data_IF_778673899907
#
_entry.id   IF_778673899907
#
_cell.length_a   1.000
_cell.length_b   1.000
_cell.length_c   1.000
_cell.angle_alpha   90.00
_cell.angle_beta   90.00
_cell.angle_gamma   90.00
#
_symmetry.space_group_name_H-M   'P 1'
#
loop_
_entity.id
_entity.type
_entity.pdbx_description
1 polymer ?
#
# COMPACT_ATOMS: atom_id res chain seq x y z
N UNK A 1 -9.21 -25.30 -9.73
CA UNK A 1 -8.14 -26.10 -9.08
C UNK A 1 -8.15 -25.54 -7.36
N UNK A 2 -7.97 -25.94 -6.37
CA UNK A 2 -7.57 -25.64 -5.79
C UNK A 2 -6.57 -25.05 -5.26
N UNK A 3 -6.86 -23.19 -5.08
CA UNK A 3 -5.23 -22.99 -5.41
C UNK A 3 -4.30 -22.95 -3.96
N UNK A 4 -3.23 -22.31 -4.04
CA UNK A 4 -2.62 -22.21 -2.77
C UNK A 4 -3.30 -21.12 -1.97
N UNK A 5 -3.41 -21.10 -0.75
CA UNK A 5 -4.41 -20.21 -0.28
C UNK A 5 -2.78 -19.48 0.84
N UNK A 6 -2.63 -18.19 0.65
CA UNK A 6 -1.77 -17.77 1.33
C UNK A 6 -2.56 -17.37 2.92
N UNK A 7 -1.32 -17.77 3.97
CA UNK A 7 -2.45 -17.66 5.07
C UNK A 7 -1.76 -15.92 5.67
N UNK A 8 -3.30 -15.58 6.78
CA UNK A 8 -2.49 -14.38 6.79
C UNK A 8 -2.82 -13.30 5.77
N UNK A 9 -3.34 -13.09 4.38
CA UNK A 9 -3.36 -12.43 3.29
C UNK A 9 -3.82 -11.22 3.42
N UNK A 10 -5.03 -10.84 4.07
CA UNK A 10 -5.97 -9.92 4.80
C UNK A 10 -5.10 -8.81 5.95
N UNK A 11 -4.33 -9.57 6.95
CA UNK A 11 -3.60 -9.18 7.81
C UNK A 11 -2.24 -8.49 7.09
N UNK A 12 -1.77 -9.17 6.48
CA UNK A 12 -0.55 -8.74 5.57
C UNK A 12 -0.84 -7.33 4.84
N UNK A 13 -2.04 -7.49 4.54
CA UNK A 13 -2.76 -6.07 3.66
C UNK A 13 -3.05 -5.10 4.72
N UNK A 14 -3.43 -5.41 6.13
CA UNK A 14 -3.70 -4.37 6.99
C UNK A 14 -2.31 -3.86 7.63
N UNK A 15 -1.38 -4.49 8.17
CA UNK A 15 0.02 -4.44 8.54
C UNK A 15 0.18 -3.52 7.64
N UNK A 16 0.62 -3.43 6.35
CA UNK A 16 1.20 -2.55 5.49
C UNK A 16 0.18 -1.11 5.59
N UNK A 17 -0.88 -1.26 5.57
CA UNK A 17 -1.40 0.15 5.71
C UNK A 17 -1.36 0.93 6.96
N UNK A 18 -0.68 0.01 8.32
CA UNK A 18 -0.65 0.72 9.79
C UNK A 18 1.27 0.90 9.31
N UNK A 19 2.15 0.50 8.80
CA UNK A 19 2.60 0.57 8.63
C UNK A 19 3.59 1.57 8.10
N UNK A 20 2.93 1.86 6.47
CA UNK A 20 3.24 3.19 5.80
C UNK A 20 2.20 4.20 6.47
N UNK A 21 1.11 4.52 6.85
CA UNK A 21 0.72 5.17 7.83
C UNK A 21 1.60 6.19 9.33
N UNK A 22 2.26 5.02 9.89
CA UNK A 22 2.93 5.51 10.74
C UNK A 22 4.16 5.98 10.30
N UNK A 23 4.84 5.69 9.33
CA UNK A 23 5.87 5.78 8.35
C UNK A 23 5.94 7.36 8.00
N UNK A 24 4.64 7.98 7.79
CA UNK A 24 4.50 9.08 7.90
C UNK A 24 4.25 9.94 8.78
N UNK A 25 3.20 9.68 9.90
CA UNK A 25 3.25 10.27 11.23
C UNK A 25 4.83 10.68 11.63
N UNK A 26 5.69 9.76 11.44
CA UNK A 26 6.91 9.96 12.03
C UNK A 26 8.23 10.45 11.53
N UNK A 27 7.60 10.47 9.97
CA UNK A 27 8.54 11.23 8.95
C UNK A 27 9.63 10.01 8.36
N UNK A 28 9.75 8.93 8.57
CA UNK A 28 10.22 7.89 8.54
C UNK A 28 11.10 8.03 7.26
N UNK A 29 12.57 7.70 7.35
CA UNK A 29 13.27 8.22 6.24
C UNK A 29 14.36 6.58 6.13
N UNK A 30 14.05 5.83 5.72
CA UNK A 30 14.97 4.76 5.39
C UNK A 30 15.84 4.52 4.43
N UNK A 31 16.74 3.77 4.38
CA UNK A 31 17.55 3.54 2.77
C UNK A 31 16.95 2.76 1.40
N UNK A 32 17.28 3.36 0.52
CA UNK A 32 16.31 2.86 -0.17
C UNK A 32 15.86 1.27 -0.47
N UNK A 33 17.15 0.34 -0.31
CA UNK A 33 17.20 -0.54 0.07
C UNK A 33 16.41 -1.31 1.21
N UNK A 34 15.84 -0.58 2.47
CA UNK A 34 15.01 -0.75 3.37
C UNK A 34 14.11 -0.86 2.91
N UNK A 35 13.76 0.47 2.12
CA UNK A 35 11.95 0.65 1.51
C UNK A 35 11.53 -0.32 0.65
N UNK A 36 12.59 -0.74 -0.34
CA UNK A 36 12.13 -1.62 -1.21
C UNK A 36 12.02 -2.75 -0.67
N UNK A 37 12.79 -3.35 0.12
CA UNK A 37 12.36 -4.62 1.21
C UNK A 37 10.87 -4.83 1.48
N UNK A 38 10.63 -3.22 2.38
CA UNK A 38 9.59 -3.64 3.08
C UNK A 38 8.23 -3.52 2.32
N UNK A 39 8.37 -2.53 1.29
CA UNK A 39 6.98 -2.91 0.18
C UNK A 39 7.05 -4.06 -0.73
N UNK A 40 8.20 -4.66 -1.59
CA UNK A 40 8.72 -5.68 -1.81
C UNK A 40 7.93 -7.00 -0.70
N UNK A 41 8.17 -6.96 0.24
CA UNK A 41 7.64 -8.03 1.46
C UNK A 41 5.57 -8.33 1.49
N UNK A 42 5.17 -6.73 1.75
CA UNK A 42 4.06 -6.62 1.52
C UNK A 42 3.63 -6.77 0.20
N UNK A 43 3.84 -6.22 -0.99
CA UNK A 43 3.51 -6.65 -2.40
C UNK A 43 2.84 -8.05 -2.23
N UNK A 44 3.65 -8.65 -1.85
CA UNK A 44 3.26 -10.74 -1.75
C UNK A 44 1.97 -10.60 -1.36
N UNK A 45 1.46 -9.92 -0.43
CA UNK A 45 0.05 -10.39 0.20
C UNK A 45 -0.99 -9.56 -0.85
N UNK A 46 -0.46 -7.96 -1.36
CA UNK A 46 -1.40 -7.46 -2.03
C UNK A 46 -1.62 -7.90 -3.45
N UNK A 47 -0.45 -8.47 -4.23
CA UNK A 47 -0.30 -8.97 -5.45
C UNK A 47 -1.24 -10.61 -5.41
N UNK A 48 -1.17 -10.83 -4.18
CA UNK A 48 -1.84 -12.54 -4.19
C UNK A 48 -3.37 -12.06 -4.01
N UNK A 49 -3.68 -11.27 -3.44
CA UNK A 49 -4.94 -10.75 -3.34
C UNK A 49 -5.84 -10.11 -4.94
N UNK A 50 -5.18 -9.35 -4.92
CA UNK A 50 -5.45 -9.10 -6.31
C UNK A 50 -5.44 -10.42 -7.77
N UNK A 51 -4.77 -11.62 -7.47
CA UNK A 51 -4.67 -12.36 -8.05
C UNK A 51 -5.67 -13.29 -8.42
N UNK A 52 -5.86 -13.74 -6.29
CA UNK A 52 -7.27 -14.19 -6.18
C UNK A 52 -8.32 -13.67 -6.33
N UNK A 53 -8.63 -12.31 -6.44
CA UNK A 53 -10.15 -11.69 -6.53
C UNK A 53 -10.24 -11.57 -8.62
N UNK A 54 -8.77 -11.23 -8.90
CA UNK A 54 -8.65 -11.27 -10.33
C UNK A 54 -9.71 -12.43 -11.39
N UNK A 55 -10.64 -11.56 -11.93
CA UNK A 55 -12.39 -12.23 -12.74
C UNK A 55 -11.92 -13.58 -13.22
N UNK A 56 -12.23 -14.61 -13.47
CA UNK A 56 -11.83 -16.00 -14.67
C UNK A 56 -11.43 -15.48 -15.51
N UNK A 57 -12.51 -14.42 -16.78
CA UNK A 57 -12.49 -14.23 -17.89
C UNK A 57 -11.73 -13.16 -18.26
N UNK A 58 -10.84 -12.68 -17.23
CA UNK A 58 -9.53 -11.23 -17.49
C UNK A 58 -8.04 -12.32 -18.07
N UNK A 59 -8.18 -11.59 -18.85
CA UNK A 59 -6.24 -12.05 -18.93
C UNK A 59 -5.44 -11.34 -18.10
N UNK A 60 -4.70 -12.47 -17.52
CA UNK A 60 -3.63 -12.20 -15.72
C UNK A 60 -2.81 -11.05 -16.95
N UNK A 61 -2.22 -11.17 -18.03
CA UNK A 61 -1.28 -9.75 -18.50
C UNK A 61 -1.78 -8.80 -18.59
N UNK A 62 -2.91 -8.49 -18.93
CA UNK A 62 -4.00 -7.39 -18.89
C UNK A 62 -3.99 -6.59 -17.94
N UNK A 63 -4.65 -7.27 -16.81
CA UNK A 63 -4.65 -7.32 -15.61
C UNK A 63 -3.81 -6.82 -14.72
N UNK A 64 -2.74 -7.44 -14.90
CA UNK A 64 -1.42 -7.19 -14.12
C UNK A 64 -0.81 -5.93 -14.63
N UNK A 65 -0.65 -5.84 -16.11
CA UNK A 65 -0.26 -3.95 -16.87
C UNK A 65 -1.12 -3.05 -16.50
N UNK A 66 -2.36 -3.59 -16.54
CA UNK A 66 -3.22 -2.06 -15.98
C UNK A 66 -3.46 -1.95 -14.28
N UNK A 67 -2.49 -2.83 -13.56
CA UNK A 67 -2.60 -2.66 -12.12
C UNK A 67 -1.26 -2.10 -12.09
N UNK A 68 -0.19 -2.41 -13.09
CA UNK A 68 1.20 -2.08 -12.63
C UNK A 68 1.22 -0.50 -13.36
N UNK A 69 0.18 -0.26 -13.91
CA UNK A 69 0.05 1.51 -14.77
C UNK A 69 -0.94 2.35 -13.80
N UNK A 70 -1.75 1.65 -13.34
CA UNK A 70 -3.01 2.38 -12.17
C UNK A 70 -1.74 2.87 -11.07
N UNK A 71 -1.01 1.44 -10.52
CA UNK A 71 0.09 1.87 -9.01
C UNK A 71 0.84 3.04 -9.44
N UNK A 72 1.46 3.14 -10.89
CA UNK A 72 2.49 3.67 -11.67
C UNK A 72 1.68 5.50 -11.36
N UNK A 73 0.72 5.76 -12.18
CA UNK A 73 -0.11 6.89 -11.62
C UNK A 73 -0.42 7.70 -10.30
N UNK A 74 -0.73 6.58 -10.06
CA UNK A 74 -1.56 6.95 -8.88
C UNK A 74 -0.02 7.54 -7.40
N UNK A 75 1.38 6.62 -7.88
CA UNK A 75 2.51 7.43 -7.41
C UNK A 75 2.73 8.40 -7.77
N UNK A 76 2.67 8.67 -8.86
CA UNK A 76 2.94 9.62 -9.76
C UNK A 76 2.50 11.05 -9.19
N UNK A 77 0.78 10.90 -8.88
CA UNK A 77 -0.07 11.61 -8.63
C UNK A 77 0.41 11.92 -7.33
N UNK A 78 0.26 11.01 -6.17
CA UNK A 78 0.91 11.13 -4.74
C UNK A 78 2.32 12.47 -4.58
N UNK A 79 3.30 12.00 -5.24
CA UNK A 79 4.65 12.63 -5.47
C UNK A 79 4.25 13.88 -5.55
N UNK A 80 3.50 14.25 -6.79
CA UNK A 80 2.97 15.34 -7.43
C UNK A 80 2.87 16.05 -6.23
N UNK A 81 1.28 16.13 -5.68
CA UNK A 81 0.80 16.72 -4.36
C UNK A 81 2.00 16.30 -3.31
N UNK A 82 2.60 15.76 -3.06
CA UNK A 82 3.55 16.10 -1.95
C UNK A 82 4.69 17.26 -2.30
N UNK A 83 5.37 16.86 -3.69
CA UNK A 83 6.30 18.30 -3.74
C UNK A 83 5.28 19.53 -4.09
N UNK A 84 4.52 19.83 -4.38
CA UNK A 84 3.29 21.06 -4.11
C UNK A 84 3.06 21.48 -2.70
N UNK A 85 2.65 20.78 -1.72
CA UNK A 85 2.91 20.75 -0.47
C UNK A 85 3.82 21.07 0.10
N UNK A 86 5.34 20.33 -0.23
CA UNK A 86 6.24 21.05 0.41
C UNK A 86 6.85 21.87 0.26
N UNK A 87 6.26 22.99 -0.47
CA UNK A 87 6.18 24.56 -1.14
C UNK A 87 5.67 25.36 -0.30
N UNK A 88 4.34 24.90 0.20
CA UNK A 88 3.95 25.59 1.30
C UNK A 88 3.76 25.84 2.95
N UNK A 89 4.68 25.66 3.32
CA UNK A 89 5.50 24.88 5.06
C UNK A 89 4.39 24.50 5.94
N UNK A 90 3.69 23.82 5.35
CA UNK A 90 2.46 22.82 6.22
C UNK A 90 3.33 21.49 6.84
N UNK A 91 3.93 21.84 7.81
CA UNK A 91 4.49 20.55 8.48
C UNK A 91 3.44 19.78 9.05
N UNK A 92 2.01 20.22 9.03
CA UNK A 92 1.25 18.94 9.94
C UNK A 92 0.81 17.88 8.64
N UNK A 93 0.44 18.16 7.39
CA UNK A 93 -0.71 17.25 6.78
C UNK A 93 0.10 16.37 6.69
N UNK A 94 1.42 15.49 6.11
CA UNK A 94 1.89 14.62 5.75
C UNK A 94 1.05 13.85 7.28
N UNK A 95 1.86 14.28 8.29
CA UNK A 95 1.46 13.41 9.66
C UNK A 95 -0.10 12.83 9.90
N UNK A 96 -0.97 13.90 9.54
CA UNK A 96 -2.23 14.14 9.91
C UNK A 96 -3.48 12.78 8.92
N UNK A 97 -2.78 13.09 7.65
CA UNK A 97 -2.84 11.98 6.48
C UNK A 97 -2.20 10.29 6.61
N UNK A 98 -1.13 10.45 7.53
CA UNK A 98 -0.77 8.97 7.89
C UNK A 98 -1.49 8.53 9.08
N UNK A 99 -1.90 9.19 9.62
CA UNK A 99 -2.79 9.13 11.09
C UNK A 99 -3.86 8.47 10.67
N UNK A 100 -4.68 9.32 9.77
CA UNK A 100 -5.79 8.53 9.57
C UNK A 100 -5.49 7.45 8.80
N UNK A 101 -4.79 7.14 7.75
CA UNK A 101 -3.97 6.08 7.31
C UNK A 101 -3.92 4.35 8.57
N UNK A 102 -3.24 4.89 9.25
CA UNK A 102 -2.54 4.30 10.31
C UNK A 102 -4.03 3.56 11.07
N UNK A 103 -4.57 4.55 11.59
CA UNK A 103 -5.99 4.42 12.51
C UNK A 103 -6.99 3.16 11.28
N UNK A 104 -7.19 3.45 10.12
CA UNK A 104 -7.96 2.70 9.40
C UNK A 104 -7.62 1.54 9.29
N UNK A 105 -6.04 1.62 8.87
CA UNK A 105 -5.47 0.14 8.81
C UNK A 105 -5.24 -0.87 10.49
N UNK A 106 -5.47 0.03 11.72
CA UNK A 106 -5.51 -0.71 12.69
C UNK A 106 -6.97 -0.99 12.72
N UNK A 107 -7.79 -0.35 12.60
CA UNK A 107 -9.78 -0.74 12.35
C UNK A 107 -9.75 -1.86 11.66
N UNK A 108 -9.07 -2.35 10.49
CA UNK A 108 -9.33 -3.56 9.42
C UNK A 108 -8.69 -4.54 10.08
N UNK A 109 -7.50 -4.99 10.77
CA UNK A 109 -6.53 -5.79 11.67
C UNK A 109 -8.00 -5.82 12.88
N UNK A 110 -8.53 -5.10 12.97
CA UNK A 110 -9.49 -5.45 14.39
C UNK A 110 -10.75 -6.16 13.87
N UNK A 111 -11.11 -6.13 12.44
CA UNK A 111 -11.89 -6.10 12.03
C UNK A 111 -12.65 -7.64 11.45
N UNK A 112 -11.06 -8.08 11.31
CA UNK A 112 -10.82 -9.60 10.51
C UNK A 112 -10.70 -10.57 11.55
N UNK A 113 -10.14 -10.29 12.73
CA UNK A 113 -9.59 -10.91 14.22
C UNK A 113 -11.16 -10.33 15.08
#
# INVERSE_FOLDING_TARGET
MAGFALPLAEAGIALSVVAFGLAAVFGLRLPLAALGALVGGFAVFHGYAHGAEMPETASGLVYGLGFLAGTALLHAVGLGLGLVAAGTRRTVMAPMLGGTVAVLGVALLASHF
#
